data_IF_273111250225
#
_entry.id   IF_273111250225
#
_cell.length_a   1.000
_cell.length_b   1.000
_cell.length_c   1.000
_cell.angle_alpha   90.00
_cell.angle_beta   90.00
_cell.angle_gamma   90.00
#
_symmetry.space_group_name_H-M   'P 1'
#
loop_
_entity.id
_entity.type
_entity.pdbx_description
1 polymer ?
#
# COMPACT_ATOMS: atom_id res chain seq x y z
N UNK A 1 -0.09 33.27 -12.94
CA UNK A 1 -0.28 32.55 -14.79
C UNK A 1 1.05 31.60 -14.12
N UNK A 2 0.90 30.25 -14.46
CA UNK A 2 2.09 29.03 -14.93
C UNK A 2 3.06 29.17 -13.58
N UNK A 3 2.61 28.86 -12.51
CA UNK A 3 3.63 28.03 -11.49
C UNK A 3 4.25 26.37 -11.64
N UNK A 4 3.31 25.48 -12.48
CA UNK A 4 4.01 23.91 -13.21
C UNK A 4 3.88 24.01 -14.51
N UNK A 5 4.81 23.04 -14.65
CA UNK A 5 5.09 22.25 -15.53
C UNK A 5 4.43 21.58 -16.60
N UNK A 6 3.42 21.31 -16.96
CA UNK A 6 2.86 20.27 -17.46
C UNK A 6 3.74 19.65 -18.46
N UNK A 7 4.26 18.19 -18.26
CA UNK A 7 4.99 17.28 -19.48
C UNK A 7 3.83 15.75 -19.86
N UNK A 8 3.56 15.57 -20.69
CA UNK A 8 2.76 14.37 -21.36
C UNK A 8 4.11 13.78 -22.32
N UNK A 9 3.95 12.43 -21.12
CA UNK A 9 4.75 11.24 -22.14
C UNK A 9 4.10 9.81 -22.61
N UNK A 10 4.18 9.82 -23.10
CA UNK A 10 3.37 8.73 -24.34
C UNK A 10 4.50 7.76 -24.82
N UNK A 11 4.06 6.60 -23.75
CA UNK A 11 4.48 5.23 -23.81
C UNK A 11 4.10 4.44 -25.20
N UNK A 12 4.78 4.06 -26.45
CA UNK A 12 4.56 3.29 -27.35
C UNK A 12 4.29 1.91 -27.15
N UNK A 13 5.12 1.42 -26.37
CA UNK A 13 4.80 -0.12 -25.74
C UNK A 13 4.21 -0.07 -24.89
N UNK A 14 2.88 0.27 -24.75
CA UNK A 14 2.14 -0.06 -23.54
C UNK A 14 2.31 -1.61 -23.19
N UNK A 15 1.83 -1.76 -21.45
CA UNK A 15 1.90 -2.92 -21.08
C UNK A 15 3.55 -3.96 -21.12
N UNK A 16 4.77 -2.96 -20.95
CA UNK A 16 6.06 -3.83 -21.12
C UNK A 16 6.65 -2.83 -20.49
N UNK A 17 6.39 -1.32 -19.33
CA UNK A 17 7.11 -0.87 -18.34
C UNK A 17 6.61 -1.30 -17.23
N UNK A 18 8.05 -1.99 -16.93
CA UNK A 18 7.97 -2.63 -15.87
C UNK A 18 8.67 -2.00 -14.07
N UNK A 19 9.59 -0.68 -14.54
CA UNK A 19 10.17 0.02 -13.50
C UNK A 19 9.72 1.66 -13.67
N UNK A 20 9.16 2.13 -12.45
CA UNK A 20 8.90 3.42 -12.87
C UNK A 20 9.54 4.09 -11.14
N UNK A 21 9.94 4.91 -11.49
CA UNK A 21 10.57 5.68 -10.26
C UNK A 21 10.57 7.05 -10.55
N UNK A 22 10.17 8.19 -9.99
CA UNK A 22 10.35 9.38 -9.56
C UNK A 22 11.22 9.84 -8.52
N UNK A 23 12.45 10.85 -9.17
CA UNK A 23 12.90 11.85 -8.21
C UNK A 23 12.46 12.88 -8.27
N UNK A 24 12.61 13.72 -7.08
CA UNK A 24 12.32 15.20 -7.09
C UNK A 24 10.90 16.09 -6.77
N UNK A 25 10.69 17.24 -6.57
CA UNK A 25 9.50 17.40 -6.92
C UNK A 25 8.61 17.65 -7.81
N UNK A 26 7.03 17.05 -6.99
CA UNK A 26 5.95 17.28 -8.41
C UNK A 26 4.83 16.11 -8.33
N UNK A 27 4.28 16.28 -9.51
CA UNK A 27 3.43 15.21 -9.10
C UNK A 27 3.35 14.11 -10.98
N UNK A 28 3.77 13.05 -10.81
CA UNK A 28 3.50 11.96 -11.59
C UNK A 28 1.95 11.35 -11.73
N UNK A 29 1.03 11.98 -13.48
CA UNK A 29 -0.49 10.56 -13.19
C UNK A 29 0.38 9.72 -14.19
N UNK A 30 -0.35 8.22 -13.71
CA UNK A 30 -0.26 7.23 -14.71
C UNK A 30 -1.12 6.94 -14.79
N UNK A 31 -1.81 7.46 -16.11
CA UNK A 31 -2.95 6.76 -16.32
C UNK A 31 -3.11 5.79 -17.92
N UNK A 32 -3.85 4.75 -17.27
CA UNK A 32 -4.04 3.86 -19.27
C UNK A 32 -5.39 4.60 -19.80
N UNK A 33 -5.03 4.74 -21.43
CA UNK A 33 -5.72 5.39 -22.37
C UNK A 33 -6.65 4.39 -22.68
N UNK A 34 -8.20 4.36 -22.38
CA UNK A 34 -9.23 3.29 -22.58
C UNK A 34 -8.89 2.21 -22.42
N UNK A 35 -8.88 0.75 -23.03
CA UNK A 35 -8.60 -0.77 -22.91
C UNK A 35 -7.26 -0.49 -22.52
N UNK A 36 -5.92 0.49 -22.54
CA UNK A 36 -4.65 0.33 -22.53
C UNK A 36 -3.74 0.52 -21.07
N UNK A 37 -3.06 -0.49 -20.71
CA UNK A 37 -1.93 -0.31 -19.76
C UNK A 37 -1.39 0.26 -19.88
N UNK A 38 -0.47 1.69 -19.18
CA UNK A 38 0.47 2.02 -19.71
C UNK A 38 2.09 1.23 -18.89
N UNK A 39 1.61 0.22 -17.63
CA UNK A 39 2.39 -0.15 -17.09
C UNK A 39 2.08 -1.82 -17.23
N UNK A 40 3.15 -2.21 -16.90
CA UNK A 40 3.33 -3.97 -17.17
C UNK A 40 2.17 -5.15 -16.42
N UNK A 41 1.26 -5.44 -17.64
CA UNK A 41 0.32 -6.19 -17.36
C UNK A 41 0.19 -7.62 -17.93
N UNK A 42 -0.43 -8.67 -17.51
CA UNK A 42 -0.62 -9.65 -17.80
C UNK A 42 0.27 -10.57 -17.86
N UNK A 43 1.19 -10.39 -17.23
CA UNK A 43 3.01 -10.78 -16.97
C UNK A 43 2.44 -11.77 -15.68
N UNK A 44 2.37 -13.11 -15.97
CA UNK A 44 2.69 -14.07 -14.62
C UNK A 44 3.77 -14.52 -14.26
N UNK A 45 4.64 -13.92 -14.49
CA UNK A 45 6.24 -13.85 -14.20
C UNK A 45 7.22 -12.07 -14.21
N UNK A 46 6.43 -11.64 -15.07
CA UNK A 46 6.77 -10.16 -14.89
C UNK A 46 6.80 -9.38 -13.25
N UNK A 47 7.67 -8.53 -12.81
CA UNK A 47 7.70 -7.95 -11.43
C UNK A 47 7.30 -6.92 -11.77
N UNK A 48 6.78 -5.60 -11.41
CA UNK A 48 6.85 -4.46 -11.28
C UNK A 48 6.39 -3.70 -10.17
N UNK A 49 7.78 -2.40 -10.68
CA UNK A 49 8.28 -1.70 -9.56
C UNK A 49 8.09 -0.51 -9.75
N UNK A 50 7.14 -0.08 -8.79
CA UNK A 50 6.92 1.56 -8.65
C UNK A 50 7.81 2.58 -7.56
N UNK A 51 8.56 3.39 -7.77
CA UNK A 51 8.98 4.53 -6.64
C UNK A 51 8.77 5.30 -6.54
N UNK A 52 8.50 6.59 -5.36
CA UNK A 52 8.37 7.60 -5.35
C UNK A 52 9.60 8.31 -4.58
N UNK A 53 10.20 8.90 -4.55
CA UNK A 53 11.19 9.89 -4.11
C UNK A 53 11.31 11.38 -3.85
N UNK A 54 12.07 11.91 -3.02
CA UNK A 54 12.64 13.14 -2.65
C UNK A 54 11.41 14.73 -2.80
N UNK A 55 10.09 14.04 -2.18
CA UNK A 55 8.90 14.81 -2.12
C UNK A 55 7.83 14.54 -3.22
N UNK A 56 8.26 13.73 -4.14
CA UNK A 56 7.75 13.27 -5.68
C UNK A 56 6.32 13.03 -5.24
N UNK A 57 5.19 13.20 -5.79
CA UNK A 57 4.03 12.46 -5.85
C UNK A 57 3.81 11.37 -6.92
N UNK A 58 3.42 10.07 -7.04
CA UNK A 58 3.23 9.46 -7.86
C UNK A 58 1.82 8.75 -8.07
N UNK A 59 0.84 8.84 -8.90
CA UNK A 59 -0.39 8.09 -9.13
C UNK A 59 -0.47 7.62 -10.06
N UNK A 60 -0.77 6.40 -9.73
CA UNK A 60 -0.88 5.36 -10.49
C UNK A 60 -2.33 5.14 -10.36
N UNK A 61 -3.14 5.07 -11.85
CA UNK A 61 -4.45 4.66 -11.76
C UNK A 61 -4.76 4.22 -12.80
N UNK A 62 -5.83 2.94 -12.91
CA UNK A 62 -5.93 1.97 -14.09
C UNK A 62 -7.07 1.22 -13.82
N UNK A 63 -7.80 1.39 -14.53
CA UNK A 63 -9.27 0.78 -14.44
C UNK A 63 -9.11 -0.99 -14.29
N UNK A 64 -8.48 -1.34 -15.61
CA UNK A 64 -7.67 -2.75 -15.84
C UNK A 64 -7.00 -2.97 -14.40
N UNK A 65 -7.55 -4.40 -13.87
CA UNK A 65 -6.91 -5.17 -12.60
C UNK A 65 -5.05 -5.04 -13.04
N UNK A 66 -4.03 -5.11 -12.40
CA UNK A 66 -2.65 -5.34 -12.34
C UNK A 66 -2.90 -7.09 -12.10
N UNK A 67 -2.32 -7.88 -13.29
CA UNK A 67 -2.02 -9.22 -13.10
C UNK A 67 -0.25 -9.04 -13.41
N UNK A 68 0.76 -9.58 -12.52
CA UNK A 68 1.88 -9.43 -12.71
C UNK A 68 2.60 -10.71 -11.51
N UNK A 69 3.74 -10.83 -11.72
CA UNK A 69 4.42 -11.79 -11.28
C UNK A 69 4.91 -11.71 -9.90
N UNK A 70 4.70 -10.50 -9.63
CA UNK A 70 5.17 -9.87 -8.12
C UNK A 70 5.11 -8.19 -8.36
N UNK A 71 4.97 -7.47 -7.50
CA UNK A 71 5.44 -6.15 -7.22
C UNK A 71 5.96 -5.78 -5.93
N UNK A 72 6.61 -4.58 -6.54
CA UNK A 72 7.33 -3.92 -5.54
C UNK A 72 7.09 -2.26 -5.48
N UNK A 73 7.00 -1.55 -4.27
CA UNK A 73 6.63 -0.41 -4.10
C UNK A 73 6.89 0.41 -3.26
N UNK A 74 7.79 1.40 -3.20
CA UNK A 74 8.74 1.95 -2.67
C UNK A 74 8.65 3.29 -2.73
N UNK A 75 8.62 4.37 -1.19
CA UNK A 75 8.60 5.96 -0.52
C UNK A 75 9.53 5.99 0.22
N UNK A 76 9.84 6.96 -0.46
CA UNK A 76 11.14 7.63 0.73
C UNK A 76 11.49 9.05 0.20
N UNK A 77 12.34 9.58 1.69
CA UNK A 77 12.62 11.05 1.80
C UNK A 77 11.43 11.86 1.08
N UNK A 78 10.47 11.67 1.69
CA UNK A 78 8.87 12.33 1.44
C UNK A 78 8.70 12.20 0.33
N UNK A 79 8.68 10.70 -0.53
CA UNK A 79 8.21 10.72 -1.23
C UNK A 79 6.80 10.12 -1.10
N UNK A 80 5.39 10.43 -2.23
CA UNK A 80 3.87 9.84 -1.82
C UNK A 80 3.96 9.01 -2.88
N UNK A 81 3.59 7.60 -2.83
CA UNK A 81 2.94 6.85 -3.66
C UNK A 81 1.51 6.57 -3.79
N UNK A 82 0.31 6.66 -4.37
CA UNK A 82 -0.48 6.45 -4.44
C UNK A 82 -1.07 5.24 -5.99
N UNK A 83 -1.20 4.05 -5.51
CA UNK A 83 -2.00 2.69 -6.65
C UNK A 83 -3.32 2.84 -6.18
N UNK A 84 -4.17 2.98 -7.29
CA UNK A 84 -5.56 2.48 -7.34
C UNK A 84 -5.49 1.79 -8.48
N UNK A 85 -6.49 0.58 -8.23
CA UNK A 85 -6.95 -0.13 -9.27
C UNK A 85 -8.36 -1.37 -8.97
N UNK A 86 -8.59 -1.56 -9.72
CA UNK A 86 -9.76 -2.32 -9.46
C UNK A 86 -9.33 -3.73 -9.00
N UNK A 87 -8.47 -4.49 -9.59
CA UNK A 87 -7.91 -5.67 -9.21
C UNK A 87 -6.21 -5.90 -8.71
N UNK A 88 -6.29 -6.33 -8.37
CA UNK A 88 -4.70 -6.35 -8.27
C UNK A 88 -4.46 -8.54 -7.81
N UNK A 89 -3.84 -8.99 -8.78
CA UNK A 89 -3.52 -10.46 -8.55
C UNK A 89 -1.99 -10.53 -9.08
N UNK A 90 -1.25 -10.95 -7.75
CA UNK A 90 -0.12 -11.01 -8.33
C UNK A 90 0.29 -13.03 -7.66
N UNK A 91 1.18 -13.38 -8.80
CA UNK A 91 1.52 -15.09 -8.60
C UNK A 91 2.46 -14.74 -7.47
N UNK A 92 3.28 -13.99 -7.45
CA UNK A 92 4.49 -14.09 -6.40
C UNK A 92 4.69 -12.60 -4.88
N UNK A 93 5.04 -12.43 -4.74
CA UNK A 93 5.30 -11.34 -3.32
C UNK A 93 4.86 -9.81 -3.82
N UNK A 94 3.69 -9.39 -3.02
CA UNK A 94 3.70 -7.96 -3.20
C UNK A 94 4.32 -7.23 -1.57
N UNK A 95 5.48 -6.26 -2.23
CA UNK A 95 6.22 -5.93 -1.16
C UNK A 95 6.12 -4.16 -1.09
N UNK A 96 6.13 -3.77 -0.09
CA UNK A 96 6.06 -2.24 -0.09
C UNK A 96 7.03 -1.98 0.89
N UNK A 97 7.78 -1.14 1.29
CA UNK A 97 8.32 -0.30 1.79
C UNK A 97 8.57 0.87 1.50
N UNK A 98 8.68 1.61 3.39
CA UNK A 98 8.78 3.56 3.16
C UNK A 98 9.64 3.49 4.11
N UNK A 99 10.92 4.50 3.77
CA UNK A 99 11.71 5.17 4.63
C UNK A 99 12.06 6.01 4.43
N UNK A 100 11.71 6.83 5.35
CA UNK A 100 11.30 8.31 5.93
C UNK A 100 12.16 8.68 7.28
N UNK A 101 13.14 9.48 7.10
CA UNK A 101 13.43 10.06 7.91
C UNK A 101 12.56 11.22 8.57
N UNK A 102 11.38 11.70 8.15
CA UNK A 102 11.14 12.93 8.45
C UNK A 102 9.32 12.44 7.92
N UNK A 103 8.34 13.44 8.40
CA UNK A 103 7.37 13.30 8.35
C UNK A 103 6.73 13.70 6.66
N UNK A 104 5.94 12.49 5.99
CA UNK A 104 5.73 12.78 4.43
C UNK A 104 5.93 11.33 3.64
N UNK A 105 6.37 10.38 3.95
CA UNK A 105 7.00 9.37 2.83
C UNK A 105 5.24 8.06 2.74
N UNK A 106 4.72 8.14 2.36
CA UNK A 106 4.15 6.98 2.12
C UNK A 106 3.45 6.72 0.95
N UNK A 107 3.03 4.96 1.01
CA UNK A 107 2.63 4.04 0.60
C UNK A 107 0.95 3.85 0.51
N UNK A 108 0.17 4.33 -0.28
CA UNK A 108 -1.35 4.20 -0.10
C UNK A 108 -1.86 3.18 -1.70
N UNK A 109 -2.68 1.91 -1.58
CA UNK A 109 -2.60 1.02 -2.54
C UNK A 109 -4.20 1.05 -2.39
N UNK A 110 -5.03 1.64 -3.44
CA UNK A 110 -6.98 1.17 -3.26
C UNK A 110 -6.80 0.27 -3.99
N UNK A 111 -7.33 -1.15 -3.98
CA UNK A 111 -7.90 -1.91 -4.72
C UNK A 111 -9.29 -2.78 -4.52
N UNK A 112 -10.39 -3.25 -5.11
CA UNK A 112 -11.40 -3.74 -5.16
C UNK A 112 -11.00 -5.06 -4.52
N UNK A 113 -10.45 -5.80 -5.33
CA UNK A 113 -9.51 -7.13 -4.95
C UNK A 113 -8.02 -7.44 -5.19
N UNK A 114 -7.53 -8.45 -3.85
CA UNK A 114 -6.51 -8.64 -3.67
C UNK A 114 -6.17 -10.01 -4.18
N UNK A 115 -5.64 -10.44 -4.94
CA UNK A 115 -4.64 -11.75 -4.58
C UNK A 115 -3.43 -12.13 -4.63
N UNK A 116 -2.70 -12.89 -3.59
CA UNK A 116 -1.45 -12.74 -3.28
C UNK A 116 -0.88 -14.10 -2.46
N UNK A 117 0.17 -14.78 -2.72
CA UNK A 117 0.72 -15.84 -1.93
C UNK A 117 0.89 -14.95 -0.55
N UNK A 118 1.70 -14.31 -0.88
CA UNK A 118 2.38 -13.18 -0.12
C UNK A 118 2.36 -11.88 0.10
N UNK A 119 2.48 -11.14 1.02
CA UNK A 119 2.24 -9.55 1.05
C UNK A 119 3.39 -9.30 2.21
N UNK A 120 4.51 -8.32 2.14
CA UNK A 120 5.11 -8.23 3.06
C UNK A 120 5.13 -6.06 2.60
N UNK A 121 5.26 -5.64 4.19
CA UNK A 121 5.18 -4.12 4.30
C UNK A 121 6.73 -3.79 5.38
N UNK A 122 7.17 -3.25 5.03
CA UNK A 122 8.59 -2.30 6.30
C UNK A 122 8.25 -0.91 6.15
N UNK A 123 8.94 -0.21 7.24
CA UNK A 123 8.45 0.77 7.58
C UNK A 123 9.79 1.24 8.14
N UNK A 124 10.56 2.15 7.77
CA UNK A 124 12.00 3.07 8.61
C UNK A 124 12.13 4.12 9.24
N UNK A 125 11.86 4.74 10.20
CA UNK A 125 11.67 5.67 10.43
C UNK A 125 10.42 6.40 10.47
N UNK A 126 10.15 7.48 9.88
CA UNK A 126 8.80 8.06 9.98
C UNK A 126 7.97 7.91 8.65
N UNK A 127 7.00 7.08 8.04
CA UNK A 127 6.39 6.70 7.09
C UNK A 127 5.03 5.49 7.34
N UNK A 128 4.11 5.71 6.37
CA UNK A 128 2.91 5.00 6.42
C UNK A 128 2.63 4.52 5.42
N UNK A 129 2.38 3.08 5.47
CA UNK A 129 1.88 1.95 4.13
C UNK A 129 0.41 2.07 4.91
N UNK A 130 -0.57 2.13 3.90
CA UNK A 130 -1.65 1.62 3.58
C UNK A 130 -2.21 0.73 2.50
N UNK A 131 -2.94 -0.04 2.85
CA UNK A 131 -4.02 -0.44 2.24
C UNK A 131 -5.24 -0.82 2.80
N UNK A 132 -6.24 0.00 1.57
CA UNK A 132 -7.77 -0.01 1.50
C UNK A 132 -7.97 -0.92 0.41
N UNK A 133 -9.67 -1.73 0.63
CA UNK A 133 -9.96 -2.16 -0.34
C UNK A 133 -10.97 -0.96 -0.64
N UNK A 134 -11.79 -0.71 -1.99
CA UNK A 134 -12.52 -0.76 -2.51
C UNK A 134 -13.86 -0.99 -2.60
N UNK A 135 -13.91 -2.58 -2.77
CA UNK A 135 -15.12 -3.27 -2.44
C UNK A 135 -14.95 -3.86 -1.00
N UNK A 136 -16.47 -4.75 -0.57
CA UNK A 136 -16.51 -4.92 0.87
C UNK A 136 -14.96 -6.13 1.34
N UNK A 137 -14.96 -6.25 2.85
CA UNK A 137 -13.94 -7.18 3.21
C UNK A 137 -13.48 -8.40 2.96
N UNK A 138 -14.05 -8.78 1.76
CA UNK A 138 -14.19 -10.52 1.65
C UNK A 138 -13.51 -10.88 -0.08
N UNK A 139 -12.54 -9.61 -0.49
CA UNK A 139 -12.51 -9.94 -2.19
C UNK A 139 -10.20 -9.01 -2.26
N UNK A 140 -9.95 -9.23 -0.73
CA UNK A 140 -8.78 -8.80 -0.62
C UNK A 140 -7.82 -9.99 -0.04
N UNK A 141 -7.46 -11.04 -0.27
CA UNK A 141 -7.20 -12.31 -0.06
C UNK A 141 -5.23 -12.67 -0.07
N UNK A 142 -5.02 -12.93 0.83
CA UNK A 142 -3.33 -13.13 1.16
C UNK A 142 -3.13 -14.09 2.05
N UNK A 143 -2.35 -15.17 1.51
CA UNK A 143 -2.06 -16.48 1.95
C UNK A 143 -1.16 -15.95 3.61
N UNK A 144 0.31 -14.98 3.07
CA UNK A 144 0.69 -14.59 4.08
C UNK A 144 1.11 -13.26 4.46
N UNK A 145 1.37 -13.01 5.54
CA UNK A 145 1.34 -11.17 5.34
C UNK A 145 2.87 -11.39 6.71
N UNK A 146 3.89 -10.62 6.11
CA UNK A 146 5.03 -10.10 6.75
C UNK A 146 5.20 -8.28 7.23
N UNK A 147 4.93 -7.66 8.18
CA UNK A 147 4.96 -6.10 8.62
C UNK A 147 6.18 -6.48 9.59
N UNK A 148 7.09 -5.65 9.13
CA UNK A 148 8.00 -4.77 10.09
C UNK A 148 8.32 -3.04 10.12
N UNK A 149 8.37 -2.64 11.22
CA UNK A 149 7.64 -1.27 11.55
C UNK A 149 9.25 -1.44 12.73
N UNK A 150 10.45 -0.18 11.75
CA UNK A 150 11.67 -0.37 12.67
C UNK A 150 11.63 1.75 12.89
N UNK A 151 10.77 1.55 14.01
CA UNK A 151 10.45 3.25 13.96
C UNK A 151 8.89 4.09 14.82
N UNK A 152 7.99 5.25 13.88
CA UNK A 152 7.46 5.38 15.05
C UNK A 152 6.46 5.27 14.87
N UNK A 153 5.92 5.34 13.28
CA UNK A 153 4.89 5.12 12.27
C UNK A 153 4.14 4.19 11.99
N UNK A 154 3.19 4.03 11.12
CA UNK A 154 1.87 2.72 11.29
C UNK A 154 2.02 2.03 9.95
N UNK A 155 1.52 0.53 9.69
CA UNK A 155 1.37 -0.06 8.63
C UNK A 155 -0.08 -0.26 8.90
N UNK A 156 -1.04 -0.45 7.83
CA UNK A 156 -2.30 -0.59 8.05
C UNK A 156 -3.06 -1.40 6.61
N UNK A 157 -3.07 -2.66 7.31
CA UNK A 157 -3.35 -3.91 6.09
C UNK A 157 -4.75 -4.71 6.44
N UNK A 158 -5.70 -3.69 7.27
CA UNK A 158 -6.94 -4.06 7.87
C UNK A 158 -7.80 -4.74 6.39
N UNK A 159 -7.85 -4.00 5.41
CA UNK A 159 -8.61 -4.53 4.98
C UNK A 159 -8.25 -6.04 3.89
N UNK A 160 -6.80 -6.70 4.59
CA UNK A 160 -6.28 -7.52 4.22
C UNK A 160 -6.27 -8.54 4.40
N UNK A 161 -7.72 -9.87 4.38
CA UNK A 161 -7.87 -10.75 5.16
C UNK A 161 -6.54 -11.99 4.90
N UNK A 162 -5.82 -12.42 5.51
CA UNK A 162 -4.56 -12.93 5.85
C UNK A 162 -5.10 -14.42 6.62
N UNK A 163 -4.04 -15.78 6.28
CA UNK A 163 -4.20 -16.57 6.69
C UNK A 163 -3.32 -16.43 8.10
N UNK A 164 -2.26 -16.67 7.44
CA UNK A 164 -0.75 -16.20 8.71
C UNK A 164 -0.55 -14.68 8.67
N UNK A 165 0.04 -13.79 9.72
CA UNK A 165 0.59 -12.63 9.98
C UNK A 165 1.64 -12.83 10.76
N UNK A 166 2.45 -12.22 10.50
CA UNK A 166 3.84 -12.13 11.32
C UNK A 166 4.29 -10.32 11.27
N UNK A 167 4.29 -9.77 12.63
CA UNK A 167 5.16 -8.50 12.56
C UNK A 167 5.72 -8.24 13.66
N UNK A 168 6.64 -7.75 13.37
CA UNK A 168 7.96 -7.59 14.26
C UNK A 168 8.03 -5.59 14.61
N UNK A 169 7.93 -5.37 15.50
CA UNK A 169 7.73 -3.71 15.71
C UNK A 169 9.27 -3.35 16.48
N UNK A 170 9.68 -2.21 15.92
CA UNK A 170 10.88 -1.88 17.04
C UNK A 170 11.03 -0.50 16.88
N UNK A 171 10.51 0.23 17.83
CA UNK A 171 10.04 1.39 18.91
C UNK A 171 8.45 2.15 18.91
N UNK A 172 7.66 2.61 18.67
CA UNK A 172 6.78 3.06 18.91
C UNK A 172 5.61 2.72 18.22
N UNK A 173 5.61 2.89 16.69
CA UNK A 173 4.92 2.20 15.49
C UNK A 173 3.82 1.40 15.51
N UNK A 174 2.36 1.57 15.23
CA UNK A 174 1.53 0.56 14.92
C UNK A 174 1.45 -0.10 13.68
N UNK A 175 0.33 -1.36 14.18
CA UNK A 175 0.70 -2.43 12.73
C UNK A 175 -1.07 -2.67 12.82
N UNK A 176 -1.96 -2.35 11.77
CA UNK A 176 -3.18 -3.15 12.02
C UNK A 176 -3.83 -4.06 10.82
N UNK A 177 -3.82 -4.55 11.13
CA UNK A 177 -4.12 -6.55 10.21
C UNK A 177 -4.98 -6.93 10.70
N UNK A 178 -5.82 -7.73 9.64
CA UNK A 178 -6.96 -8.74 9.71
C UNK A 178 -6.31 -10.43 9.09
N UNK A 179 -6.05 -11.11 10.36
CA UNK A 179 -5.71 -12.91 10.20
C UNK A 179 -6.67 -13.81 10.74
N UNK A 180 -6.46 -14.66 10.06
CA UNK A 180 -7.95 -15.89 10.73
C UNK A 180 -6.62 -17.02 11.32
N UNK A 181 -6.03 -17.48 11.05
CA UNK A 181 -5.21 -18.66 12.03
C UNK A 181 -4.40 -18.18 13.03
N UNK A 182 -3.37 -17.87 12.15
CA UNK A 182 -1.99 -17.19 12.72
C UNK A 182 -1.35 -15.92 12.96
N UNK A 183 -1.23 -15.72 14.11
CA UNK A 183 -0.80 -14.31 14.49
C UNK A 183 0.85 -14.43 15.05
N UNK A 184 1.71 -14.30 15.10
CA UNK A 184 2.60 -13.73 15.72
C UNK A 184 3.15 -12.62 15.72
N UNK A 185 3.81 -11.73 16.96
CA UNK A 185 3.77 -10.10 16.95
C UNK A 185 5.05 -10.55 18.16
N UNK A 186 6.34 -9.67 17.34
CA UNK A 186 7.70 -9.72 18.41
C UNK A 186 7.06 -7.81 18.26
N UNK A 187 7.89 -7.48 19.68
CA UNK A 187 7.63 -5.73 19.65
C UNK A 187 8.55 -5.49 20.60
N UNK A 188 9.77 -4.89 20.39
CA UNK A 188 10.38 -4.18 21.42
C UNK A 188 10.22 -2.58 21.48
N UNK A 189 9.56 -2.19 22.83
CA UNK A 189 9.28 -0.24 22.89
C UNK A 189 7.98 -0.74 23.47
N UNK A 190 7.24 0.61 22.96
CA UNK A 190 5.92 0.64 23.23
C UNK A 190 4.95 0.83 21.97
N UNK A 191 5.43 -0.08 20.97
CA UNK A 191 4.57 -0.46 20.00
C UNK A 191 3.52 -1.14 19.85
N UNK A 192 2.77 -0.85 19.22
CA UNK A 192 0.72 -1.77 19.20
C UNK A 192 0.84 -2.43 17.76
N UNK A 193 -0.03 -3.77 18.34
CA UNK A 193 -0.56 -4.56 17.02
C UNK A 193 -1.64 -5.08 17.74
N UNK A 194 -2.26 -4.27 16.22
CA UNK A 194 -4.25 -4.37 16.48
C UNK A 194 -4.36 -5.19 15.13
N UNK A 195 -5.24 -6.27 15.78
CA UNK A 195 -5.81 -6.61 14.53
C UNK A 195 -7.50 -6.75 14.90
N UNK A 196 -8.21 -7.00 13.23
CA UNK A 196 -9.39 -6.75 13.05
C UNK A 196 -10.44 -8.50 13.11
N UNK A 197 -11.91 -8.55 14.02
CA UNK A 197 -12.33 -9.02 13.80
C UNK A 197 -12.91 -9.67 13.02
N UNK A 198 -12.98 -11.09 12.68
CA UNK A 198 -12.71 -12.17 13.28
C UNK A 198 -11.46 -12.50 13.47
N UNK A 199 -11.37 -12.75 14.76
CA UNK A 199 -9.68 -12.73 15.12
C UNK A 199 -8.95 -13.89 14.53
N UNK A 200 -7.65 -13.92 15.06
CA UNK A 200 -6.89 -15.24 14.24
C UNK A 200 -7.18 -16.40 15.68
N UNK A 201 -7.10 -17.48 15.58
CA UNK A 201 -7.24 -18.50 16.23
C UNK A 201 -6.40 -19.09 17.38
N UNK A 202 -4.81 -18.68 16.68
CA UNK A 202 -4.11 -18.59 17.46
C UNK A 202 -2.70 -16.82 17.33
N UNK A 203 -3.04 -16.71 18.46
CA UNK A 203 -1.67 -15.57 18.97
C UNK A 203 -0.67 -15.74 19.38
N UNK A 204 0.56 -15.63 18.60
CA UNK A 204 2.20 -15.64 19.80
C UNK A 204 2.58 -14.55 20.11
N UNK A 205 2.86 -13.97 21.15
CA UNK A 205 3.43 -12.30 21.36
C UNK A 205 3.59 -11.99 23.09
N UNK A 206 3.76 -11.04 22.93
CA UNK A 206 3.43 -9.75 24.10
C UNK A 206 2.08 -9.30 24.06
N UNK A 207 1.38 -9.92 25.50
CA UNK A 207 0.04 -8.99 25.50
C UNK A 207 -0.26 -8.18 25.32
N UNK A 208 1.07 -7.16 26.29
CA UNK A 208 0.54 -5.39 26.36
C UNK A 208 0.67 -4.82 25.01
N UNK A 209 1.19 -5.56 23.88
CA UNK A 209 1.37 -5.08 22.74
C UNK A 209 0.20 -5.07 21.30
N UNK A 210 -0.19 -6.31 21.88
CA UNK A 210 -1.76 -6.85 20.98
C UNK A 210 -2.91 -6.67 21.62
N UNK A 211 -3.39 -5.79 20.70
CA UNK A 211 -5.43 -5.54 21.40
C UNK A 211 -5.97 -5.75 19.89
N UNK A 212 -7.38 -6.41 20.51
CA UNK A 212 -8.38 -7.07 19.59
C UNK A 212 -9.31 -5.43 18.78
N UNK A 213 -9.65 -5.22 17.69
CA UNK A 213 -9.95 -3.52 17.30
C UNK A 213 -11.65 -4.26 17.15
N UNK A 214 -12.49 -3.65 18.43
CA UNK A 214 -13.89 -4.33 18.04
C UNK A 214 -14.41 -3.62 16.80
N UNK A 215 -15.91 -3.68 16.14
CA UNK A 215 -16.18 -2.98 15.65
C UNK A 215 -16.54 -1.36 15.33
N UNK A 216 -16.47 -1.41 16.58
CA UNK A 216 -16.17 0.75 16.99
C UNK A 216 -15.37 0.79 16.19
N UNK A 217 -13.93 0.09 16.14
CA UNK A 217 -12.67 0.85 15.55
C UNK A 217 -12.69 0.40 14.10
N UNK A 218 -13.15 -0.47 13.84
CA UNK A 218 -13.70 -0.78 12.46
C UNK A 218 -14.35 0.31 11.42
N UNK A 219 -15.47 0.86 12.38
CA UNK A 219 -16.03 1.75 11.93
C UNK A 219 -15.64 3.08 11.62
N UNK A 220 -14.62 3.46 12.57
CA UNK A 220 -13.50 4.38 12.34
C UNK A 220 -12.55 4.32 11.53
N UNK A 221 -12.18 2.86 10.82
CA UNK A 221 -11.79 2.46 10.19
C UNK A 221 -11.69 2.80 8.39
N UNK A 222 -13.43 2.37 8.43
CA UNK A 222 -14.37 2.93 7.44
C UNK A 222 -14.60 4.09 6.91
N UNK A 223 -14.91 4.68 8.22
CA UNK A 223 -14.94 6.62 8.30
C UNK A 223 -13.61 7.31 7.47
N UNK A 224 -12.41 6.39 7.58
CA UNK A 224 -10.93 6.60 7.19
C UNK A 224 -10.90 6.58 5.54
N UNK A 225 -11.64 5.58 5.24
CA UNK A 225 -11.56 5.18 4.13
C UNK A 225 -12.27 6.52 2.95
N UNK A 226 -12.95 7.44 3.19
CA UNK A 226 -13.47 8.37 2.54
C UNK A 226 -12.44 9.16 2.30
N UNK A 227 -11.68 9.30 3.37
CA UNK A 227 -9.65 10.58 3.58
C UNK A 227 -9.54 10.15 2.64
N UNK A 228 -9.21 8.53 2.37
CA UNK A 228 -8.07 8.13 1.19
C UNK A 228 -8.51 8.25 0.19
N UNK A 229 -9.71 7.88 -0.75
CA UNK A 229 -9.95 8.47 -1.97
C UNK A 229 -9.85 10.18 -2.44
N UNK A 230 -10.12 11.04 -0.87
CA UNK A 230 -9.83 12.39 -1.07
C UNK A 230 -7.84 12.34 -1.33
N UNK A 231 -7.53 11.74 -0.86
CA UNK A 231 -6.06 11.39 -0.67
C UNK A 231 -5.72 11.27 -2.37
N UNK A 232 -6.01 10.42 -2.56
CA UNK A 232 -5.99 9.60 -4.00
C UNK A 232 -6.40 10.36 -5.51
N UNK A 233 -6.76 11.24 -5.11
CA UNK A 233 -7.54 11.85 -6.11
C UNK A 233 -6.48 12.63 -6.97
N UNK A 234 -6.14 12.65 -8.12
CA UNK A 234 -4.41 12.78 -9.23
C UNK A 234 -5.08 14.07 -9.15
N UNK A 235 -4.43 15.18 -9.27
CA UNK A 235 -4.17 16.62 -10.10
C UNK A 235 -4.91 16.58 -11.46
N UNK A 236 -5.71 17.47 -11.41
CA UNK A 236 -6.31 17.25 -12.61
C UNK A 236 -4.91 18.50 -13.77
N UNK A 237 -5.59 18.06 -15.26
CA UNK A 237 -4.92 18.91 -16.44
C UNK A 237 -4.88 20.24 -16.30
N UNK A 238 -6.23 20.78 -15.85
CA UNK A 238 -6.58 22.18 -15.45
C UNK A 238 -6.00 22.75 -14.67
N UNK A 239 -5.78 22.25 -13.52
CA UNK A 239 -5.07 22.46 -11.98
C UNK A 239 -3.48 22.93 -12.36
N UNK A 240 -3.17 22.41 -13.51
CA UNK A 240 -1.57 22.87 -13.97
C UNK A 240 -1.73 23.73 -14.49
N UNK A 241 -2.68 24.81 -15.31
CA UNK A 241 -2.38 26.25 -15.79
C UNK A 241 -2.61 26.89 -15.01
#
# INVERSE_FOLDING_TARGET
PGKHLLTEIFVREASKLRNLSVFGGGALVVTGNGDGSVLANERPYGKLKLAAFRGSRVFVTQQQGFRVGGMSLFAGWGGRLYVSTSELVARGPIRAAVAGRWDGSSIIVQTSQLSTPSFGAAVTGSGKIRFASDSGEDECLCETQSLVIAGSDSIDTGDITSKSARVGILGSGSATLQTTEWLTAGTLGTARVNYLEPGPERVRGSTSSLRALTAAAKAQHENERAAIAAAMTPPTRESAF
#
